data_IF_485000005938
#
_entry.id   IF_485000005938
#
_cell.length_a   1.000
_cell.length_b   1.000
_cell.length_c   1.000
_cell.angle_alpha   90.00
_cell.angle_beta   90.00
_cell.angle_gamma   90.00
#
_symmetry.space_group_name_H-M   'P 1'
#
loop_
_entity.id
_entity.type
_entity.pdbx_description
1 polymer ?
#
# COMPACT_ATOMS: atom_id res chain seq x y z
N UNK A 1 9.78 50.71 22.06
CA UNK A 1 10.56 49.79 21.11
C UNK A 1 10.87 48.20 21.06
N UNK A 2 10.14 47.91 22.65
CA UNK A 2 10.56 46.48 22.55
C UNK A 2 8.40 45.62 21.94
N UNK A 3 7.23 46.62 21.84
CA UNK A 3 6.19 46.41 21.05
C UNK A 3 6.33 45.84 20.22
N UNK A 4 7.38 47.05 19.13
CA UNK A 4 7.47 46.87 17.61
C UNK A 4 7.86 45.71 17.21
N UNK A 5 9.11 45.08 18.30
CA UNK A 5 10.24 44.16 17.44
C UNK A 5 8.95 43.03 17.61
N UNK A 6 8.27 42.51 18.87
CA UNK A 6 7.53 41.56 18.64
C UNK A 6 5.79 41.37 17.85
N UNK A 7 5.95 42.84 17.02
CA UNK A 7 4.61 42.71 16.59
C UNK A 7 5.30 42.16 15.29
N UNK A 8 6.40 42.71 14.90
CA UNK A 8 7.14 42.34 14.05
C UNK A 8 7.74 40.95 13.54
N UNK A 9 8.05 40.39 14.28
CA UNK A 9 8.28 38.97 14.59
C UNK A 9 6.97 38.03 14.22
N UNK A 10 5.65 38.58 14.77
CA UNK A 10 4.60 37.94 14.76
C UNK A 10 4.29 38.17 13.12
N UNK A 11 4.22 39.05 12.41
CA UNK A 11 3.81 39.16 11.27
C UNK A 11 5.03 38.46 10.04
N UNK A 12 6.37 38.38 10.39
CA UNK A 12 6.99 37.62 9.90
C UNK A 12 7.17 36.19 9.87
N UNK A 13 7.06 35.71 11.08
CA UNK A 13 6.39 34.14 11.66
C UNK A 13 4.91 33.65 10.31
N UNK A 14 4.49 34.38 10.57
CA UNK A 14 2.98 34.17 10.00
C UNK A 14 3.19 34.53 8.47
N UNK A 15 4.08 35.28 8.24
CA UNK A 15 4.17 35.19 6.03
C UNK A 15 5.40 33.97 5.66
N UNK A 16 6.04 33.46 6.94
CA UNK A 16 7.09 32.19 6.90
C UNK A 16 5.80 31.09 6.73
N UNK A 17 5.10 30.90 7.54
CA UNK A 17 4.35 30.09 7.82
C UNK A 17 3.23 29.83 6.79
N UNK A 18 2.87 30.39 6.13
CA UNK A 18 1.87 30.59 4.96
C UNK A 18 2.89 30.01 3.42
N UNK A 19 3.83 30.54 3.31
CA UNK A 19 5.13 30.54 2.44
C UNK A 19 5.27 28.79 2.46
N UNK A 20 5.62 28.16 3.57
CA UNK A 20 6.19 26.59 3.93
C UNK A 20 4.58 26.00 3.41
N UNK A 21 3.90 26.55 3.80
CA UNK A 21 2.26 25.86 3.70
C UNK A 21 1.88 25.66 1.98
N UNK A 22 1.94 26.89 1.47
CA UNK A 22 1.60 27.14 0.64
C UNK A 22 2.73 26.30 -0.53
N UNK A 23 3.67 26.06 -0.26
CA UNK A 23 4.70 24.86 -0.59
C UNK A 23 4.54 23.76 -0.80
N UNK A 24 3.90 23.35 0.49
CA UNK A 24 3.84 22.08 0.66
C UNK A 24 2.24 21.36 -0.33
N UNK A 25 1.38 22.71 -0.11
CA UNK A 25 -0.01 22.58 -1.13
C UNK A 25 0.57 22.22 -2.39
N UNK A 26 1.12 23.05 -2.82
CA UNK A 26 1.49 23.50 -4.58
C UNK A 26 2.07 22.22 -4.88
N UNK A 27 2.98 21.38 -4.31
CA UNK A 27 3.61 19.97 -4.35
C UNK A 27 2.87 18.63 -4.32
N UNK A 28 2.21 19.05 -3.24
CA UNK A 28 1.06 17.67 -3.18
C UNK A 28 -0.16 17.63 -4.14
N UNK A 29 -0.36 19.21 -4.73
CA UNK A 29 -1.81 19.18 -5.03
C UNK A 29 -1.73 18.05 -7.03
N UNK A 30 -0.20 18.64 -7.40
CA UNK A 30 0.02 18.18 -8.66
C UNK A 30 -0.17 16.55 -8.70
N UNK A 31 0.68 16.18 -7.69
CA UNK A 31 0.86 14.66 -7.65
C UNK A 31 -0.28 13.63 -7.76
N UNK A 32 -1.38 14.36 -5.84
CA UNK A 32 -2.76 14.06 -6.37
C UNK A 32 -3.34 13.92 -7.65
N UNK A 33 -3.55 15.07 -7.98
CA UNK A 33 -4.04 15.33 -9.43
C UNK A 33 -3.75 14.08 -10.51
N UNK A 34 -2.59 13.91 -10.50
CA UNK A 34 -1.52 12.98 -11.54
C UNK A 34 -2.58 11.99 -11.25
N UNK A 35 -1.63 11.26 -9.91
CA UNK A 35 -3.01 9.75 -9.80
C UNK A 35 -4.04 9.44 -9.83
N UNK A 36 -4.75 10.96 -9.27
CA UNK A 36 -6.39 11.03 -9.71
C UNK A 36 -6.72 10.69 -10.91
N UNK A 37 -6.06 11.83 -12.37
CA UNK A 37 -6.22 11.45 -13.16
C UNK A 37 -5.33 9.69 -13.85
N UNK A 38 -4.97 9.45 -13.08
CA UNK A 38 -4.08 7.90 -13.73
C UNK A 38 -5.84 6.80 -13.57
N UNK A 39 -6.39 6.99 -11.58
CA UNK A 39 -7.02 6.14 -11.70
C UNK A 39 -8.51 6.33 -12.81
N UNK A 40 -8.58 8.02 -12.98
CA UNK A 40 -9.93 8.14 -13.81
C UNK A 40 -9.76 7.74 -14.75
N UNK A 41 -8.59 7.09 -15.59
CA UNK A 41 -8.14 6.86 -17.23
C UNK A 41 -8.43 5.63 -16.93
N UNK A 42 -7.93 4.12 -15.59
CA UNK A 42 -8.38 3.10 -15.48
C UNK A 42 -10.12 3.21 -15.51
N UNK A 43 -10.82 3.51 -15.53
CA UNK A 43 -11.76 3.87 -14.68
C UNK A 43 -12.76 4.05 -16.34
N UNK A 44 -12.74 4.73 -16.73
CA UNK A 44 -12.51 4.72 -18.63
C UNK A 44 -11.82 3.84 -19.30
N UNK A 45 -10.86 3.28 -18.98
CA UNK A 45 -10.69 1.83 -20.05
C UNK A 45 -11.27 0.36 -19.07
N UNK A 46 -11.94 0.95 -18.18
CA UNK A 46 -12.83 -0.16 -17.77
C UNK A 46 -14.45 -0.78 -18.89
N UNK A 47 -14.48 0.22 -19.50
CA UNK A 47 -15.73 0.22 -20.71
C UNK A 47 -15.14 0.01 -22.53
N UNK A 48 -13.70 -0.40 -21.97
CA UNK A 48 -12.76 -0.77 -23.30
C UNK A 48 -12.80 -2.30 -23.34
N UNK A 49 -12.98 -2.91 -24.60
CA UNK A 49 -12.34 -4.78 -24.60
C UNK A 49 -11.40 -4.66 -23.59
N UNK A 50 -10.32 -3.97 -22.93
CA UNK A 50 -10.11 -4.35 -21.83
C UNK A 50 -9.96 -4.45 -20.62
N UNK A 51 -11.32 -3.79 -20.57
CA UNK A 51 -12.02 -3.75 -19.37
C UNK A 51 -12.51 -4.85 -18.00
N UNK A 52 -12.44 -6.53 -18.29
CA UNK A 52 -12.20 -7.38 -17.71
C UNK A 52 -11.58 -7.47 -16.99
N UNK A 53 -9.78 -7.35 -17.59
CA UNK A 53 -8.96 -6.87 -16.78
C UNK A 53 -8.37 -5.89 -15.63
N UNK A 54 -9.03 -5.33 -15.96
CA UNK A 54 -9.22 -3.84 -14.77
C UNK A 54 -10.11 -4.12 -13.59
N UNK A 55 -11.22 -5.04 -14.40
CA UNK A 55 -12.21 -5.53 -13.32
C UNK A 55 -11.41 -6.24 -12.40
N UNK A 56 -10.66 -7.45 -12.84
CA UNK A 56 -9.96 -8.55 -12.31
C UNK A 56 -8.63 -7.96 -11.32
N UNK A 57 -8.06 -6.68 -11.48
CA UNK A 57 -7.04 -5.69 -10.99
C UNK A 57 -7.82 -5.00 -9.63
N UNK A 58 -9.05 -4.23 -10.09
CA UNK A 58 -9.76 -3.96 -8.69
C UNK A 58 -10.23 -5.03 -7.71
N UNK A 59 -10.47 -6.08 -8.45
CA UNK A 59 -10.97 -7.44 -7.18
C UNK A 59 -9.62 -7.66 -6.27
N UNK A 60 -8.19 -7.77 -7.18
CA UNK A 60 -7.33 -7.95 -6.66
C UNK A 60 -7.04 -7.14 -5.43
N UNK A 61 -6.93 -5.80 -5.76
CA UNK A 61 -6.71 -4.95 -4.72
C UNK A 61 -7.40 -4.58 -3.79
N UNK A 62 -8.72 -4.85 -3.84
CA UNK A 62 -9.80 -5.02 -2.65
C UNK A 62 -9.32 -6.54 -1.96
N UNK A 63 -9.55 -7.48 -2.02
CA UNK A 63 -8.65 -8.52 -1.03
C UNK A 63 -7.29 -8.21 -0.90
N UNK A 64 -6.46 -7.84 -1.34
CA UNK A 64 -4.95 -7.06 -0.60
C UNK A 64 -5.53 -6.27 0.60
N UNK A 65 -6.57 -5.54 0.11
CA UNK A 65 -6.93 -3.85 1.13
C UNK A 65 -7.45 -4.92 2.56
N UNK A 66 -8.06 -6.11 2.33
CA UNK A 66 -8.82 -6.70 3.45
C UNK A 66 -7.30 -7.47 4.37
N UNK A 67 -6.19 -8.27 3.62
CA UNK A 67 -5.24 -8.36 4.46
C UNK A 67 -4.31 -7.37 4.53
N UNK A 68 -4.49 -6.01 4.27
CA UNK A 68 -3.75 -5.08 4.76
C UNK A 68 -4.01 -4.89 6.48
N UNK A 69 -5.56 -5.12 6.60
CA UNK A 69 -5.67 -5.06 8.07
C UNK A 69 -5.20 -5.57 9.03
N UNK A 70 -4.32 -6.83 8.34
CA UNK A 70 -3.80 -7.27 9.30
C UNK A 70 -2.22 -7.08 9.29
N UNK A 71 -1.65 -6.86 8.38
CA UNK A 71 -0.12 -6.20 8.13
C UNK A 71 -0.11 -5.13 8.38
N UNK A 72 -0.78 -3.83 8.30
CA UNK A 72 -0.26 -2.89 9.14
C UNK A 72 -0.17 -2.60 10.96
N UNK A 73 -0.94 -3.18 11.41
CA UNK A 73 -0.41 -3.78 13.37
C UNK A 73 0.52 -4.48 12.96
N UNK A 74 0.87 -5.23 12.16
CA UNK A 74 2.13 -5.88 12.61
C UNK A 74 3.52 -4.96 12.26
N UNK A 75 2.98 -4.28 11.41
CA UNK A 75 4.27 -3.69 10.77
C UNK A 75 4.29 -2.28 11.98
N UNK A 76 3.35 -2.11 12.25
CA UNK A 76 3.61 -0.99 13.40
C UNK A 76 4.23 -1.85 14.49
N UNK A 77 3.62 -2.58 15.12
CA UNK A 77 4.22 -3.61 16.47
C UNK A 77 5.79 -3.71 16.15
N UNK A 78 6.18 -4.15 15.06
CA UNK A 78 7.90 -4.64 14.43
C UNK A 78 8.53 -3.55 14.88
N UNK A 79 8.12 -1.96 14.15
CA UNK A 79 8.50 -1.01 14.19
C UNK A 79 8.95 -0.15 15.72
N UNK A 80 8.06 -0.87 16.32
CA UNK A 80 7.97 -0.08 17.60
C UNK A 80 8.82 -1.14 18.70
N UNK A 81 9.39 -2.20 18.42
CA UNK A 81 9.71 -3.40 18.98
C UNK A 81 11.71 -3.08 18.59
N UNK A 82 12.04 -2.58 17.22
CA UNK A 82 13.14 -2.11 16.79
C UNK A 82 13.34 -0.66 17.44
N UNK A 83 12.57 0.39 17.43
CA UNK A 83 12.81 1.51 18.53
C UNK A 83 13.64 0.92 19.84
N UNK A 84 12.60 0.39 20.55
CA UNK A 84 12.55 0.02 21.64
C UNK A 84 14.38 -0.59 22.18
N UNK A 85 14.98 -1.89 20.99
CA UNK A 85 15.74 -2.24 21.04
C UNK A 85 16.70 -1.66 20.63
N UNK A 86 16.92 -0.56 19.90
CA UNK A 86 18.04 -0.08 19.64
C UNK A 86 18.03 1.76 20.09
N UNK A 87 17.25 1.83 20.74
CA UNK A 87 16.92 3.41 21.38
C UNK A 87 18.85 3.28 22.24
N UNK A 88 19.39 2.43 23.33
CA UNK A 88 20.77 2.76 24.06
C UNK A 88 21.74 2.00 23.31
N UNK A 89 21.44 1.62 21.71
CA UNK A 89 22.72 1.04 20.95
C UNK A 89 23.58 2.22 20.29
N UNK A 90 23.24 3.57 20.29
CA UNK A 90 23.58 5.00 19.45
C UNK A 90 23.56 4.72 18.11
N UNK A 91 23.26 3.83 17.50
CA UNK A 91 22.57 3.77 16.00
C UNK A 91 20.86 3.66 16.18
N UNK A 92 19.94 4.50 15.66
CA UNK A 92 18.82 4.45 15.75
C UNK A 92 18.31 4.22 14.34
N UNK A 93 17.08 3.14 14.34
CA UNK A 93 16.87 2.26 13.28
C UNK A 93 16.29 3.25 12.11
N UNK A 94 15.55 4.10 12.70
CA UNK A 94 14.92 5.60 12.22
C UNK A 94 15.75 6.56 12.39
N UNK A 95 15.72 7.81 11.17
CA UNK A 95 16.04 9.45 11.92
C UNK A 95 15.49 9.44 13.18
N UNK A 96 16.22 9.83 14.38
CA UNK A 96 16.16 9.89 15.37
C UNK A 96 15.08 11.39 15.27
N UNK A 97 13.58 11.26 16.12
CA UNK A 97 13.48 12.64 16.28
C UNK A 97 14.05 13.73 17.17
N UNK A 98 15.35 13.75 17.21
CA UNK A 98 16.40 14.84 17.05
C UNK A 98 15.74 16.13 16.58
N UNK A 99 14.69 16.31 16.58
CA UNK A 99 14.17 17.80 16.01
C UNK A 99 13.81 18.19 16.77
N UNK A 100 14.43 19.90 16.89
CA UNK A 100 14.62 20.67 17.72
C UNK A 100 13.02 21.25 18.42
N UNK A 101 13.12 21.27 19.57
CA UNK A 101 11.29 21.38 20.34
C UNK A 101 10.80 21.94 19.95
N UNK A 102 11.10 22.88 18.91
CA UNK A 102 10.04 23.67 17.82
C UNK A 102 9.71 23.03 16.65
N UNK A 103 9.62 21.45 16.30
CA UNK A 103 9.51 20.80 15.15
C UNK A 103 7.77 20.73 14.89
N UNK A 104 7.91 20.98 13.63
CA UNK A 104 6.37 21.00 13.14
C UNK A 104 5.66 20.10 13.22
N UNK A 105 4.33 20.07 13.21
CA UNK A 105 3.15 18.32 13.24
C UNK A 105 3.63 17.84 12.03
N UNK A 106 3.92 18.85 10.58
CA UNK A 106 4.15 18.36 9.84
C UNK A 106 5.20 17.04 9.39
N UNK A 107 6.80 17.86 9.72
CA UNK A 107 7.52 17.06 10.63
C UNK A 107 7.42 16.11 10.99
N UNK A 108 7.08 15.65 11.96
CA UNK A 108 6.87 14.37 13.00
C UNK A 108 6.12 13.33 11.65
N UNK A 109 4.87 13.73 11.34
CA UNK A 109 4.62 13.04 10.22
C UNK A 109 5.44 12.51 9.05
N UNK A 110 6.08 13.60 8.81
CA UNK A 110 6.78 13.05 7.82
C UNK A 110 8.23 11.92 7.83
N UNK A 111 8.29 12.00 9.45
CA UNK A 111 9.14 11.04 9.82
C UNK A 111 8.84 9.77 10.39
N UNK A 112 7.66 9.79 10.37
CA UNK A 112 6.78 8.57 10.69
C UNK A 112 6.62 7.79 9.49
N UNK A 113 6.25 8.59 8.27
CA UNK A 113 5.72 8.07 7.14
C UNK A 113 7.33 7.59 6.13
N UNK A 114 8.23 8.05 6.54
CA UNK A 114 9.50 7.41 6.38
C UNK A 114 10.32 6.38 7.23
N UNK A 115 9.83 6.07 8.69
CA UNK A 115 10.14 4.86 9.01
C UNK A 115 9.13 3.92 8.51
N UNK A 116 7.97 4.03 8.22
CA UNK A 116 7.38 3.16 7.57
C UNK A 116 7.42 2.71 6.50
N UNK A 117 8.19 3.51 5.43
CA UNK A 117 8.67 3.66 4.06
C UNK A 117 9.65 2.44 4.33
N UNK A 118 10.66 2.70 5.16
CA UNK A 118 12.05 2.09 5.39
C UNK A 118 11.97 0.54 5.42
N UNK A 119 10.71 0.61 6.73
CA UNK A 119 10.34 -0.91 7.21
C UNK A 119 10.16 -1.44 6.25
N UNK A 120 8.71 -0.73 4.86
CA UNK A 120 8.13 -1.28 4.38
C UNK A 120 9.15 -1.96 3.25
N UNK A 121 10.31 -1.55 2.47
CA UNK A 121 11.54 -1.63 1.92
C UNK A 121 12.10 -2.83 2.21
N UNK A 122 12.22 -3.09 3.60
CA UNK A 122 12.77 -4.33 4.18
C UNK A 122 12.39 -5.78 4.73
N UNK A 123 10.51 -5.13 4.73
CA UNK A 123 9.78 -6.42 3.90
C UNK A 123 9.85 -6.84 2.43
N UNK A 124 10.32 -6.14 1.98
CA UNK A 124 10.45 -6.37 0.21
C UNK A 124 11.45 -7.51 -0.22
N UNK A 125 12.26 -7.39 1.06
CA UNK A 125 13.66 -7.79 0.97
C UNK A 125 15.09 -7.26 0.67
N UNK A 126 14.76 -5.83 0.55
CA UNK A 126 15.66 -4.91 0.36
C UNK A 126 16.14 -4.09 2.08
N UNK A 127 16.71 -4.69 2.39
CA UNK A 127 17.41 -4.49 3.42
C UNK A 127 19.04 -3.87 3.99
N UNK A 128 18.96 -2.45 4.04
CA UNK A 128 19.86 -1.36 4.10
C UNK A 128 20.31 -1.77 6.00
N UNK A 129 21.03 -2.84 5.79
CA UNK A 129 21.37 -3.54 7.57
C UNK A 129 22.75 -3.00 7.67
N UNK A 130 23.03 -2.48 6.87
CA UNK A 130 24.53 -2.12 7.08
C UNK A 130 24.54 -1.37 8.37
N UNK A 131 23.32 -0.37 9.04
CA UNK A 131 23.52 -0.02 9.93
C UNK A 131 23.12 -0.41 11.61
N UNK A 132 22.36 -1.22 11.15
CA UNK A 132 21.45 -2.42 12.48
C UNK A 132 22.47 -3.42 12.33
N UNK A 133 23.37 -4.13 11.26
CA UNK A 133 24.33 -4.90 11.55
C UNK A 133 25.41 -4.72 12.02
N UNK A 134 25.77 -3.69 12.09
CA UNK A 134 26.93 -2.78 12.53
C UNK A 134 27.05 -2.81 13.64
N UNK A 135 25.85 -2.74 14.53
CA UNK A 135 26.03 -2.36 16.08
C UNK A 135 26.89 -3.18 16.74
N UNK A 136 27.43 -4.82 16.61
CA UNK A 136 27.67 -5.22 16.99
C UNK A 136 26.89 -6.47 18.11
N UNK A 137 25.87 -5.88 18.02
CA UNK A 137 24.58 -6.43 19.37
C UNK A 137 24.02 -7.76 18.57
N UNK A 138 23.59 -8.85 18.84
CA UNK A 138 23.06 -10.02 18.60
C UNK A 138 21.54 -9.93 18.61
N UNK A 139 20.97 -8.83 19.52
CA UNK A 139 19.95 -9.24 20.17
C UNK A 139 19.10 -8.59 18.64
N UNK A 140 19.67 -7.23 18.41
CA UNK A 140 19.03 -6.78 17.20
C UNK A 140 19.05 -7.43 15.63
N UNK A 141 20.34 -8.10 15.55
CA UNK A 141 20.64 -8.67 14.07
C UNK A 141 19.40 -10.20 14.64
N UNK A 142 19.13 -10.96 15.09
CA UNK A 142 18.22 -11.82 15.69
C UNK A 142 16.62 -11.45 15.35
N UNK A 143 16.62 -10.49 15.79
CA UNK A 143 15.30 -10.00 15.72
C UNK A 143 14.77 -9.46 14.17
N UNK A 144 15.63 -8.57 13.41
CA UNK A 144 15.67 -8.37 11.95
C UNK A 144 15.74 -9.77 11.25
N UNK A 145 16.22 -10.95 11.33
CA UNK A 145 16.52 -12.32 10.77
C UNK A 145 15.04 -12.71 11.40
N UNK A 146 14.24 -12.57 12.45
CA UNK A 146 12.93 -13.32 12.44
C UNK A 146 12.32 -12.63 12.38
N UNK A 147 11.97 -11.07 11.73
CA UNK A 147 11.66 -10.22 11.23
C UNK A 147 11.00 -10.65 9.96
N UNK A 148 12.23 -10.54 9.26
CA UNK A 148 12.59 -10.65 7.61
C UNK A 148 12.03 -12.36 7.49
N UNK A 149 12.37 -13.19 8.00
CA UNK A 149 11.60 -14.79 7.59
C UNK A 149 10.35 -14.77 7.93
N UNK A 150 9.57 -13.79 8.88
CA UNK A 150 7.96 -13.95 8.69
C UNK A 150 8.05 -12.98 7.60
N UNK A 151 8.19 -11.97 7.30
CA UNK A 151 7.76 -10.77 6.37
C UNK A 151 7.78 -11.58 5.24
N UNK A 152 9.10 -11.89 4.69
CA UNK A 152 9.20 -12.40 3.64
C UNK A 152 8.71 -13.66 3.34
N UNK A 153 8.86 -14.58 3.69
CA UNK A 153 8.70 -16.01 3.47
C UNK A 153 6.97 -16.09 3.60
N UNK A 154 6.86 -15.75 5.54
CA UNK A 154 5.22 -15.89 5.49
C UNK A 154 4.25 -14.76 4.85
N UNK A 155 4.15 -13.26 4.50
CA UNK A 155 3.43 -12.45 4.21
C UNK A 155 4.13 -12.34 2.57
N UNK A 156 4.94 -12.88 2.01
CA UNK A 156 4.56 -12.53 0.54
C UNK A 156 3.87 -13.99 0.24
N UNK A 157 4.41 -15.18 0.54
CA UNK A 157 3.83 -16.41 0.45
C UNK A 157 2.24 -16.19 0.76
N UNK A 158 1.70 -15.57 1.86
CA UNK A 158 0.26 -15.44 2.31
C UNK A 158 -0.52 -14.71 0.87
N UNK A 159 0.49 -13.50 0.22
CA UNK A 159 -0.51 -12.02 -0.43
C UNK A 159 -0.84 -13.13 -1.84
N UNK A 160 0.99 -13.87 -2.08
CA UNK A 160 0.71 -14.66 -3.65
C UNK A 160 -0.71 -15.88 -3.66
N UNK A 161 -0.28 -16.87 -2.34
CA UNK A 161 -1.64 -17.36 -2.18
C UNK A 161 -2.92 -17.15 -2.50
N UNK A 162 -3.14 -16.18 -1.74
CA UNK A 162 -4.49 -15.48 -2.00
C UNK A 162 -4.72 -14.87 -3.10
N UNK A 163 -3.82 -14.37 -4.09
CA UNK A 163 -3.94 -13.48 -4.99
C UNK A 163 -4.31 -14.66 -6.45
N UNK A 164 -3.60 -16.26 -6.40
CA UNK A 164 -3.95 -17.32 -6.37
C UNK A 164 -5.14 -17.66 -6.70
N UNK A 165 -5.86 -17.49 -5.17
CA UNK A 165 -6.76 -17.80 -4.57
C UNK A 165 -7.91 -17.29 -5.90
N UNK A 166 -7.95 -15.87 -5.47
CA UNK A 166 -9.14 -15.01 -5.92
C UNK A 166 -9.15 -15.28 -8.12
N UNK A 167 -7.95 -15.36 -8.11
CA UNK A 167 -7.88 -15.77 -9.39
C UNK A 167 -8.40 -17.06 -9.98
N UNK A 168 -8.40 -18.14 -9.22
CA UNK A 168 -9.28 -19.37 -9.09
C UNK A 168 -10.24 -19.38 -9.66
N UNK A 169 -10.80 -18.66 -8.14
CA UNK A 169 -12.64 -18.79 -7.87
C UNK A 169 -13.19 -17.92 -9.39
N UNK A 170 -12.10 -16.63 -9.69
CA UNK A 170 -12.87 -16.13 -11.03
C UNK A 170 -12.90 -17.15 -11.89
N UNK A 171 -11.97 -17.73 -12.35
CA UNK A 171 -11.74 -18.47 -13.55
C UNK A 171 -12.41 -19.67 -13.49
N UNK A 172 -12.69 -20.28 -12.29
CA UNK A 172 -13.90 -21.24 -12.13
C UNK A 172 -15.39 -20.69 -12.36
N UNK A 173 -15.75 -20.03 -11.84
CA UNK A 173 -17.16 -18.95 -12.06
C UNK A 173 -17.01 -18.42 -13.47
N UNK A 174 -16.31 -18.25 -14.13
CA UNK A 174 -16.09 -18.15 -15.68
C UNK A 174 -16.42 -18.99 -16.41
N UNK A 175 -15.46 -20.21 -15.93
CA UNK A 175 -16.42 -21.81 -16.59
C UNK A 175 -17.21 -22.04 -16.69
N UNK A 176 -17.65 -21.73 -15.40
CA UNK A 176 -18.96 -22.26 -14.77
C UNK A 176 -20.30 -21.54 -16.08
N UNK A 177 -20.22 -20.28 -15.87
CA UNK A 177 -20.93 -19.53 -17.02
C UNK A 177 -20.77 -19.90 -18.35
N UNK A 178 -19.73 -20.16 -18.90
CA UNK A 178 -19.66 -20.51 -20.65
C UNK A 178 -20.42 -22.00 -20.51
N UNK A 179 -20.07 -22.78 -19.43
CA UNK A 179 -20.41 -23.98 -20.06
C UNK A 179 -21.91 -24.17 -19.58
N UNK A 180 -22.81 -23.39 -19.20
CA UNK A 180 -24.23 -23.11 -18.57
C UNK A 180 -24.65 -22.60 -19.84
N UNK A 181 -23.89 -21.85 -20.18
CA UNK A 181 -23.98 -20.97 -21.79
C UNK A 181 -24.35 -22.01 -23.13
N UNK A 182 -22.91 -22.67 -23.34
CA UNK A 182 -22.88 -24.20 -23.97
C UNK A 182 -24.31 -24.89 -23.96
N UNK A 183 -24.51 -25.62 -22.54
CA UNK A 183 -25.52 -26.39 -22.74
C UNK A 183 -27.03 -25.82 -22.75
N UNK A 184 -27.03 -24.77 -22.24
CA UNK A 184 -28.20 -23.62 -23.08
C UNK A 184 -28.49 -23.53 -24.60
N UNK A 185 -27.52 -23.65 -24.94
CA UNK A 185 -27.50 -23.73 -26.91
C UNK A 185 -28.03 -24.64 -27.46
N UNK A 186 -27.03 -26.19 -26.56
CA UNK A 186 -27.47 -27.45 -26.85
C UNK A 186 -28.47 -27.97 -27.27
N UNK A 187 -29.21 -27.73 -25.83
CA UNK A 187 -30.77 -27.79 -25.61
C UNK A 187 -31.88 -27.05 -26.71
N UNK A 188 -31.68 -25.74 -26.44
CA UNK A 188 -32.10 -25.33 -27.62
C UNK A 188 -32.41 -25.38 -29.18
N UNK A 189 -31.15 -26.11 -29.67
CA UNK A 189 -30.79 -26.60 -30.53
C UNK A 189 -31.52 -27.83 -31.32
N UNK A 190 -31.30 -28.90 -30.12
CA UNK A 190 -32.42 -30.37 -29.74
C UNK A 190 -33.64 -30.11 -30.06
N UNK A 191 -34.18 -29.18 -29.14
CA UNK A 191 -35.62 -28.78 -29.01
C UNK A 191 -36.09 -28.22 -30.44
N UNK A 192 -35.37 -27.44 -31.03
CA UNK A 192 -35.84 -26.79 -32.31
C UNK A 192 -35.93 -28.28 -33.52
N UNK A 193 -34.66 -28.86 -33.37
CA UNK A 193 -35.16 -30.30 -34.23
C UNK A 193 -35.61 -31.09 -33.87
N UNK A 194 -36.12 -31.59 -32.58
CA UNK A 194 -37.43 -32.14 -32.64
C UNK A 194 -38.71 -32.14 -33.08
N UNK A 195 -38.79 -30.56 -33.06
CA UNK A 195 -39.94 -29.92 -33.74
C UNK A 195 -40.17 -29.82 -35.14
N UNK A 196 -39.33 -29.73 -35.65
CA UNK A 196 -39.15 -29.50 -37.10
C UNK A 196 -39.15 -30.93 -37.76
N UNK A 197 -39.03 -32.29 -36.88
CA UNK A 197 -39.07 -33.79 -37.00
C UNK A 197 -40.53 -34.29 -36.56
N UNK A 198 -41.37 -33.31 -36.14
CA UNK A 198 -42.58 -33.29 -35.52
C UNK A 198 -43.91 -33.08 -36.67
N UNK A 199 -42.87 -32.17 -37.44
CA UNK A 199 -43.55 -31.19 -38.56
C UNK A 199 -44.30 -31.55 -39.95
N UNK A 200 -43.10 -32.78 -40.37
CA UNK A 200 -42.91 -33.57 -41.53
C UNK A 200 -43.52 -35.36 -41.14
#
# INVERSE_FOLDING_TARGET
MMIITKKLRRLTLLLCFNSKFQKVVLWFLPIVAIISAWVNFLYILRKSPYGIYIFMMVRILRSFGHIATIWIPTLVAFSFAFHLIMRDSGTEPWESLKTDDNATVLEKLFIILQAITKTSTMMIGEVDANDILGTRQWIPSILVLVFEIITVILLMNLMVSLAVGDVSDLRNTAQDKILKIKAGQFLSFNSAGKLIERAF
#
